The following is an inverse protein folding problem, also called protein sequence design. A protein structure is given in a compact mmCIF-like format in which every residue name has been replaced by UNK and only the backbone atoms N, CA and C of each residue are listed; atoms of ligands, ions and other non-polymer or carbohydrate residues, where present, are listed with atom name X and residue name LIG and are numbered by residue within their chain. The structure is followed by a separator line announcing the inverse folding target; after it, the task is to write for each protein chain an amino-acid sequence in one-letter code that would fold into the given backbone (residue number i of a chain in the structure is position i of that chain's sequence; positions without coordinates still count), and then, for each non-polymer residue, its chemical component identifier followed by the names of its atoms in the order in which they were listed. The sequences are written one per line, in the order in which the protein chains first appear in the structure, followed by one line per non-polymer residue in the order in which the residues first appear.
data_IF_583282602146
#
_entry.id   IF_583282602146
#
_cell.length_a   1.000
_cell.length_b   1.000
_cell.length_c   1.000
_cell.angle_alpha   90.00
_cell.angle_beta   90.00
_cell.angle_gamma   90.00
#
_symmetry.space_group_name_H-M   'P 1'
#
loop_
_entity.id
_entity.type
_entity.pdbx_description
1 polymer ?
#
# COMPACT_ATOMS: atom_id res chain seq x y z
N UNK A 1 27.10 32.40 10.67
CA UNK A 1 28.59 31.90 9.92
C UNK A 1 29.16 30.17 10.77
N UNK A 2 29.77 29.85 11.90
CA UNK A 2 30.59 29.37 12.79
C UNK A 2 28.89 28.15 13.02
N UNK A 3 27.76 28.81 13.08
CA UNK A 3 27.15 27.50 13.45
C UNK A 3 26.35 27.11 11.79
N UNK A 4 26.20 27.48 11.47
CA UNK A 4 25.34 27.23 9.80
C UNK A 4 26.01 26.07 9.50
N UNK A 5 27.66 26.19 9.11
CA UNK A 5 28.46 25.39 8.39
C UNK A 5 28.27 24.09 9.80
N UNK A 6 27.83 23.98 10.84
CA UNK A 6 27.99 22.93 11.91
C UNK A 6 26.19 22.34 11.14
N UNK A 7 25.13 23.05 10.94
CA UNK A 7 24.46 22.35 10.78
C UNK A 7 23.95 21.76 9.47
N UNK A 8 24.85 22.72 8.62
CA UNK A 8 25.22 21.89 7.23
C UNK A 8 25.93 20.68 7.15
N UNK A 9 26.95 20.56 7.99
CA UNK A 9 27.47 19.34 7.62
C UNK A 9 26.48 17.90 9.01
N UNK A 10 26.26 18.53 9.97
CA UNK A 10 25.39 17.61 10.51
C UNK A 10 24.40 17.17 9.74
N UNK A 11 23.17 18.02 9.18
CA UNK A 11 22.27 17.88 8.10
C UNK A 11 22.18 16.31 6.85
N UNK A 12 23.81 16.82 6.59
CA UNK A 12 24.47 15.98 5.38
C UNK A 12 24.54 14.73 5.93
N UNK A 13 24.86 14.31 6.78
CA UNK A 13 25.45 13.05 8.29
C UNK A 13 23.59 12.54 8.29
N UNK A 14 23.06 13.34 8.75
CA UNK A 14 21.74 12.37 9.27
C UNK A 14 20.91 12.24 8.00
N UNK A 15 20.82 13.08 7.06
CA UNK A 15 20.29 12.88 5.23
C UNK A 15 20.76 11.37 5.18
N UNK A 16 22.02 10.80 5.06
CA UNK A 16 22.68 9.65 5.04
C UNK A 16 22.44 9.00 5.63
N UNK A 17 21.96 9.37 6.74
CA UNK A 17 21.29 7.84 8.20
C UNK A 17 19.52 7.72 7.74
N UNK A 18 18.95 8.81 7.14
CA UNK A 18 17.57 8.78 6.71
C UNK A 18 17.09 8.06 5.82
N UNK A 19 18.42 8.44 4.72
CA UNK A 19 18.02 7.37 3.42
C UNK A 19 19.16 5.94 3.20
N UNK A 20 19.69 5.89 4.41
CA UNK A 20 20.58 4.17 3.63
C UNK A 20 19.67 3.42 4.55
N UNK A 21 19.14 2.68 3.57
CA UNK A 21 18.49 1.41 3.76
C UNK A 21 16.62 1.61 3.42
N UNK A 22 16.65 1.93 2.32
CA UNK A 22 15.25 1.26 0.99
C UNK A 22 15.87 0.05 1.02
N UNK A 23 15.12 -1.33 1.60
CA UNK A 23 15.28 -2.23 0.31
C UNK A 23 14.83 -1.89 -1.13
N UNK A 24 15.45 -2.31 -2.22
CA UNK A 24 14.93 -2.32 -3.12
C UNK A 24 13.73 -3.42 -3.40
N UNK A 25 12.44 -2.94 -3.31
CA UNK A 25 10.81 -3.38 -4.07
C UNK A 25 10.31 -2.57 -3.64
N UNK A 26 10.39 -1.94 -5.17
CA UNK A 26 9.63 -0.69 -5.82
C UNK A 26 7.87 -0.98 -6.01
N UNK A 27 7.31 -2.79 -5.51
CA UNK A 27 6.62 -3.51 -5.44
C UNK A 27 5.77 -3.82 -4.75
N UNK A 28 6.25 -3.73 -3.20
CA UNK A 28 5.11 -3.83 -2.40
C UNK A 28 4.99 -2.81 -1.29
N UNK A 29 3.83 -2.23 -1.60
CA UNK A 29 3.19 -0.75 -0.80
C UNK A 29 2.21 -1.89 0.00
N UNK A 30 2.84 -1.43 1.54
CA UNK A 30 1.78 -1.16 2.36
C UNK A 30 1.53 -0.21 3.07
N UNK A 31 0.17 0.21 2.02
CA UNK A 31 -0.43 1.61 2.71
C UNK A 31 -1.04 0.80 4.59
N UNK A 32 -0.57 -0.58 4.75
CA UNK A 32 -0.75 -0.47 6.30
C UNK A 32 0.29 -0.14 7.20
N UNK A 33 1.68 0.23 6.72
CA UNK A 33 2.57 1.18 7.84
C UNK A 33 2.28 2.08 8.27
N UNK A 34 1.36 2.93 7.96
CA UNK A 34 0.65 4.37 7.77
C UNK A 34 -0.52 3.96 9.08
N UNK A 35 -1.28 3.20 9.12
CA UNK A 35 -2.42 2.86 9.81
C UNK A 35 -2.12 3.36 11.37
N UNK A 36 -0.88 3.11 11.45
CA UNK A 36 -0.82 3.30 13.35
C UNK A 36 -0.11 4.91 13.08
N UNK A 37 -1.04 5.77 13.59
CA UNK A 37 -0.47 6.84 13.84
C UNK A 37 0.22 7.49 14.57
N UNK A 38 1.15 7.19 14.14
CA UNK A 38 2.11 7.73 15.16
C UNK A 38 2.56 9.20 14.62
N UNK A 39 2.20 10.22 15.22
CA UNK A 39 1.95 11.58 14.83
C UNK A 39 3.78 11.81 15.29
N UNK A 40 4.40 12.11 14.12
CA UNK A 40 6.23 12.44 13.97
C UNK A 40 6.12 13.47 14.73
N UNK A 41 6.96 14.30 15.65
CA UNK A 41 6.95 15.32 16.40
C UNK A 41 7.70 16.14 15.49
N UNK A 42 6.99 17.10 14.94
CA UNK A 42 7.85 18.62 14.58
C UNK A 42 8.86 18.94 15.65
N UNK A 43 10.10 18.59 15.44
CA UNK A 43 11.10 19.21 15.72
C UNK A 43 11.49 20.17 15.33
N UNK A 44 11.70 21.37 16.55
CA UNK A 44 12.11 22.83 16.60
C UNK A 44 12.78 22.92 17.07
N UNK A 45 14.49 23.28 16.92
CA UNK A 45 15.53 24.08 17.14
C UNK A 45 15.69 25.36 17.72
N UNK A 46 15.76 25.17 19.15
CA UNK A 46 16.01 26.97 19.62
C UNK A 46 17.34 27.70 19.16
N UNK A 47 16.43 28.74 18.75
CA UNK A 47 17.27 29.61 18.28
C UNK A 47 17.19 30.35 16.48
N UNK A 48 17.80 31.56 16.14
CA UNK A 48 17.02 31.73 14.63
C UNK A 48 16.75 30.98 13.87
N UNK A 49 16.05 31.66 12.58
CA UNK A 49 15.58 30.43 12.03
C UNK A 49 16.70 31.07 10.66
N UNK A 50 17.32 30.05 10.53
CA UNK A 50 18.36 30.20 9.08
C UNK A 50 17.71 28.44 8.29
N UNK A 51 18.25 29.11 6.60
CA UNK A 51 17.83 27.91 5.78
C UNK A 51 18.52 26.50 6.24
N UNK A 52 19.96 26.71 6.67
CA UNK A 52 20.21 25.13 7.30
C UNK A 52 20.06 24.74 8.52
N UNK A 53 19.52 25.74 9.63
CA UNK A 53 18.54 24.93 10.56
C UNK A 53 17.10 24.68 10.61
N UNK A 54 16.80 24.94 9.32
CA UNK A 54 15.02 24.15 8.68
C UNK A 54 16.11 22.76 7.84
N UNK A 55 17.07 22.68 7.20
CA UNK A 55 17.04 21.34 6.65
C UNK A 55 17.47 20.69 7.69
N UNK A 56 18.05 21.07 8.54
CA UNK A 56 18.36 20.25 9.86
C UNK A 56 17.34 19.32 10.33
N UNK A 57 16.35 20.52 10.98
CA UNK A 57 15.15 20.12 11.35
C UNK A 57 14.12 19.17 10.65
N UNK A 58 14.10 19.23 9.10
CA UNK A 58 13.30 18.54 8.62
C UNK A 58 14.31 16.72 8.18
N UNK A 59 15.80 16.83 8.21
CA UNK A 59 16.06 15.63 8.26
C UNK A 59 15.66 14.69 9.53
N UNK A 60 16.05 15.13 10.60
CA UNK A 60 15.55 15.24 12.19
C UNK A 60 14.43 14.75 12.19
N UNK A 61 13.46 15.12 11.71
CA UNK A 61 11.84 14.90 11.16
C UNK A 61 12.43 13.40 10.63
N UNK A 62 12.99 13.43 9.55
CA UNK A 62 12.62 12.23 8.92
C UNK A 62 13.77 11.19 9.58
N UNK A 63 14.27 11.21 10.52
CA UNK A 63 15.53 10.35 11.15
C UNK A 63 14.57 9.41 12.03
N UNK A 64 13.42 10.65 12.69
CA UNK A 64 12.52 10.09 13.88
C UNK A 64 11.45 9.59 12.86
N UNK A 65 11.38 9.67 12.01
CA UNK A 65 9.57 9.01 11.31
C UNK A 65 10.07 7.31 10.82
N UNK A 66 11.71 7.72 10.59
CA UNK A 66 12.42 6.23 10.15
C UNK A 66 12.43 5.48 11.30
N UNK A 67 12.93 6.17 12.60
CA UNK A 67 13.26 5.33 13.99
C UNK A 67 11.86 4.22 14.09
N UNK A 68 10.68 5.18 14.27
CA UNK A 68 9.46 4.98 14.73
C UNK A 68 9.03 3.89 13.70
N UNK A 69 9.29 4.03 12.63
CA UNK A 69 9.07 2.76 11.72
C UNK A 69 9.74 1.65 11.43
N UNK A 70 10.92 1.55 11.98
CA UNK A 70 11.87 0.40 12.33
C UNK A 70 11.79 -0.42 13.42
N UNK A 71 11.18 0.86 14.59
CA UNK A 71 10.56 0.21 16.16
C UNK A 71 9.95 -0.72 15.66
N UNK A 72 8.38 0.06 15.27
CA UNK A 72 7.75 -0.34 14.58
C UNK A 72 7.89 -2.03 13.48
N UNK A 73 8.51 -1.79 12.85
CA UNK A 73 8.59 -2.75 12.43
C UNK A 73 9.75 -4.19 13.21
N UNK A 74 10.48 -3.64 14.02
CA UNK A 74 11.33 -4.50 14.96
C UNK A 74 10.04 -5.28 15.57
N UNK A 75 9.24 -4.86 16.68
CA UNK A 75 7.82 -5.14 17.15
C UNK A 75 7.19 -5.83 16.65
N UNK A 76 6.84 -5.70 15.32
CA UNK A 76 6.11 -6.27 14.32
C UNK A 76 7.17 -7.36 13.55
N UNK A 77 8.26 -7.75 14.04
CA UNK A 77 9.54 -8.47 13.63
C UNK A 77 9.11 -9.93 14.17
N UNK A 78 7.91 -10.12 15.18
CA UNK A 78 7.97 -11.58 15.26
C UNK A 78 6.37 -12.32 14.57
N UNK A 79 5.80 -11.07 13.64
CA UNK A 79 4.33 -11.14 12.98
C UNK A 79 4.76 -11.27 11.69
N UNK A 80 5.66 -10.80 10.64
CA UNK A 80 6.19 -10.33 9.66
C UNK A 80 6.62 -11.37 8.69
N UNK A 81 6.70 -12.72 9.22
CA UNK A 81 7.12 -13.82 8.56
C UNK A 81 5.71 -14.69 8.84
N UNK A 82 5.34 -15.45 7.79
CA UNK A 82 3.85 -16.29 7.90
C UNK A 82 4.82 -17.20 9.75
N UNK A 83 4.10 -16.95 10.71
CA UNK A 83 4.27 -18.32 11.61
C UNK A 83 4.35 -19.38 11.46
N UNK A 84 5.54 -20.19 11.02
CA UNK A 84 6.11 -21.31 10.58
C UNK A 84 6.07 -21.40 11.79
N UNK A 85 4.92 -22.67 12.37
CA UNK A 85 4.86 -23.11 13.75
C UNK A 85 6.17 -23.22 14.71
N UNK A 86 7.63 -23.29 14.48
CA UNK A 86 8.47 -24.24 14.81
C UNK A 86 9.57 -22.95 15.15
N UNK A 87 9.60 -21.93 15.40
CA UNK A 87 10.24 -21.21 15.91
C UNK A 87 10.13 -20.57 17.29
N UNK A 88 11.28 -21.20 17.66
CA UNK A 88 11.39 -20.49 19.71
C UNK A 88 11.31 -18.79 19.42
N UNK A 89 10.54 -18.43 20.78
CA UNK A 89 10.17 -16.74 20.39
C UNK A 89 11.70 -16.20 21.14
N UNK A 90 12.45 -17.06 21.42
CA UNK A 90 13.50 -16.39 22.20
C UNK A 90 14.58 -16.80 21.86
N UNK A 91 15.73 -15.44 21.38
CA UNK A 91 16.92 -15.70 20.34
C UNK A 91 18.09 -16.70 21.77
N UNK A 92 18.65 -17.40 21.24
CA UNK A 92 19.55 -18.09 22.07
C UNK A 92 20.71 -17.63 22.25
N UNK A 93 20.90 -16.58 22.21
CA UNK A 93 21.91 -15.92 23.33
C UNK A 93 21.36 -14.70 24.08
N UNK A 94 19.86 -14.70 24.60
CA UNK A 94 19.42 -13.96 25.47
C UNK A 94 19.29 -14.12 26.97
N UNK A 95 20.70 -14.46 27.70
CA UNK A 95 20.90 -15.01 29.02
C UNK A 95 20.78 -13.52 29.53
N UNK A 96 19.47 -13.42 30.37
CA UNK A 96 19.10 -12.93 31.29
C UNK A 96 17.87 -13.27 32.23
N UNK A 97 18.29 -13.73 33.50
CA UNK A 97 17.50 -14.63 34.66
C UNK A 97 16.53 -13.13 35.02
N UNK A 98 15.19 -13.31 35.27
CA UNK A 98 13.44 -13.01 36.18
C UNK A 98 12.81 -13.13 35.27
N UNK A 99 11.94 -14.04 35.62
CA UNK A 99 10.57 -14.22 36.11
C UNK A 99 9.73 -14.34 35.46
N UNK A 100 7.83 -14.97 35.65
CA UNK A 100 7.42 -15.71 35.16
C UNK A 100 6.05 -15.10 34.39
N UNK A 101 5.39 -16.07 33.88
CA UNK A 101 3.88 -15.85 33.37
C UNK A 101 4.11 -15.65 31.71
N UNK A 102 3.50 -16.42 31.25
CA UNK A 102 1.72 -17.36 31.37
C UNK A 102 1.91 -18.39 30.87
N UNK A 103 1.66 -19.81 31.33
CA UNK A 103 1.13 -21.15 30.61
C UNK A 103 -0.34 -20.88 30.10
N UNK A 104 -0.39 -20.79 28.73
CA UNK A 104 -1.51 -21.15 28.24
C UNK A 104 -1.21 -21.27 26.78
N UNK A 105 -0.45 -22.70 25.77
CA UNK A 105 -0.59 -23.32 24.96
C UNK A 105 -0.22 -24.27 24.41
N UNK A 106 0.15 -25.29 25.35
CA UNK A 106 1.08 -26.66 25.64
C UNK A 106 0.24 -27.74 25.10
N UNK A 107 -1.18 -27.28 24.17
CA UNK A 107 -2.13 -28.66 24.21
C UNK A 107 -1.83 -28.98 22.36
N UNK A 108 -0.84 -27.70 21.46
CA UNK A 108 -0.87 -28.21 20.12
C UNK A 108 0.29 -28.27 19.56
N UNK A 109 1.47 -28.50 20.10
CA UNK A 109 2.84 -28.33 20.01
C UNK A 109 3.22 -30.25 19.12
N UNK A 110 2.45 -30.82 20.60
CA UNK A 110 3.00 -32.24 20.51
C UNK A 110 2.65 -33.17 19.62
N UNK A 111 1.62 -32.82 18.13
CA UNK A 111 1.12 -33.49 16.95
C UNK A 111 2.65 -32.80 16.28
N UNK A 112 3.13 -31.80 15.56
CA UNK A 112 4.16 -31.21 14.37
C UNK A 112 5.58 -32.21 15.06
N UNK A 113 5.60 -32.47 16.18
CA UNK A 113 7.13 -32.78 16.94
C UNK A 113 7.07 -34.03 15.87
N UNK A 114 6.29 -34.95 16.07
CA UNK A 114 5.97 -36.55 15.76
C UNK A 114 5.94 -36.47 14.47
N UNK A 115 5.90 -35.89 13.10
CA UNK A 115 6.15 -36.21 12.07
C UNK A 115 7.17 -35.92 11.57
N UNK A 116 7.93 -34.59 12.07
CA UNK A 116 9.24 -34.23 11.81
C UNK A 116 10.43 -35.72 12.29
N UNK A 117 10.00 -36.13 13.74
CA UNK A 117 10.78 -37.54 13.88
C UNK A 117 10.97 -38.31 13.27
N UNK A 118 9.89 -38.93 12.91
CA UNK A 118 9.28 -40.12 12.04
C UNK A 118 10.18 -39.81 10.42
N UNK A 119 10.44 -38.49 9.91
CA UNK A 119 10.88 -38.28 8.35
C UNK A 119 12.44 -37.68 8.45
N UNK A 120 13.10 -37.41 9.90
CA UNK A 120 14.26 -37.11 9.93
C UNK A 120 15.32 -38.13 10.24
N UNK A 121 15.08 -39.50 10.51
CA UNK A 121 15.57 -40.72 11.17
C UNK A 121 15.43 -41.93 10.24
N UNK A 122 16.15 -41.96 9.00
CA UNK A 122 16.51 -43.10 7.83
C UNK A 122 17.33 -43.24 7.92
N UNK A 123 18.54 -43.47 9.00
CA UNK A 123 20.37 -44.33 8.91
C UNK A 123 19.80 -45.33 10.03
N UNK A 124 19.48 -46.27 9.84
CA UNK A 124 20.30 -47.72 10.36
C UNK A 124 19.53 -48.51 10.80
N UNK A 125 18.36 -48.51 11.29
CA UNK A 125 17.81 -49.77 12.24
C UNK A 125 16.14 -49.54 11.77
N UNK A 126 15.72 -51.02 11.28
CA UNK A 126 14.44 -51.24 10.68
C UNK A 126 13.84 -51.95 11.91
N UNK A 127 13.21 -50.52 12.88
CA UNK A 127 12.34 -50.57 13.40
C UNK A 127 11.01 -50.77 12.85
N UNK A 128 10.25 -51.79 12.98
CA UNK A 128 8.90 -51.58 12.80
C UNK A 128 7.99 -50.47 13.12
N UNK A 129 7.94 -49.61 13.03
CA UNK A 129 7.85 -48.16 13.66
C UNK A 129 5.73 -48.71 14.00
N UNK A 130 5.42 -49.63 14.62
CA UNK A 130 4.02 -50.36 15.10
C UNK A 130 3.55 -48.77 15.37
N UNK A 131 3.03 -47.61 14.47
CA UNK A 131 2.48 -46.20 14.75
C UNK A 131 0.89 -47.62 15.98
N UNK A 132 1.33 -47.01 16.94
CA UNK A 132 0.14 -47.69 18.04
C UNK A 132 -1.32 -47.02 17.39
N UNK A 133 -2.60 -48.04 17.43
CA UNK A 133 -3.80 -48.04 16.43
C UNK A 133 -4.35 -46.16 16.85
N UNK A 134 -4.31 -45.30 18.19
CA UNK A 134 -5.21 -44.42 18.55
C UNK A 134 -4.10 -43.15 17.54
N UNK A 135 -2.35 -43.40 17.46
CA UNK A 135 -2.12 -42.65 16.31
C UNK A 135 -2.37 -42.10 14.90
N UNK A 136 -2.93 -43.19 14.16
CA UNK A 136 -3.46 -43.58 13.32
C UNK A 136 -4.77 -42.66 13.10
N UNK A 137 -5.72 -43.22 14.44
CA UNK A 137 -7.02 -42.77 14.29
C UNK A 137 -6.51 -40.93 14.46
N UNK A 138 -5.63 -40.62 15.43
CA UNK A 138 -5.06 -39.48 15.47
C UNK A 138 -5.08 -38.57 14.11
N UNK A 139 -3.68 -38.98 13.35
CA UNK A 139 -3.45 -38.11 11.76
C UNK A 139 -4.26 -38.92 10.54
N UNK A 140 -5.32 -39.51 11.25
CA UNK A 140 -6.77 -39.87 10.03
C UNK A 140 -7.55 -38.71 10.41
N UNK A 141 -8.24 -38.71 11.75
CA UNK A 141 -8.88 -37.00 12.32
C UNK A 141 -8.14 -35.77 11.25
N UNK A 142 -7.09 -35.41 11.41
CA UNK A 142 -6.48 -34.47 11.37
C UNK A 142 -6.11 -34.65 9.86
N UNK A 143 -6.05 -35.15 9.26
CA UNK A 143 -6.18 -35.06 7.83
C UNK A 143 -7.69 -35.27 7.39
N UNK A 144 -8.45 -35.33 7.76
CA UNK A 144 -10.10 -35.43 7.32
C UNK A 144 -10.28 -34.04 8.12
N UNK A 145 -9.77 -33.24 8.86
CA UNK A 145 -9.90 -32.54 9.34
C UNK A 145 -9.10 -30.92 8.04
N UNK A 146 -8.27 -31.19 7.87
CA UNK A 146 -7.18 -30.47 7.10
C UNK A 146 -7.80 -30.46 5.21
N UNK A 147 -8.89 -31.50 5.15
CA UNK A 147 -9.25 -32.15 3.39
C UNK A 147 -10.78 -30.73 4.19
N UNK A 148 -11.58 -30.83 5.40
CA UNK A 148 -12.10 -29.88 5.43
C UNK A 148 -12.02 -28.16 5.23
N UNK A 149 -10.84 -28.08 5.77
CA UNK A 149 -10.40 -26.96 5.57
C UNK A 149 -9.75 -26.57 4.50
N UNK A 150 -8.92 -27.33 3.65
CA UNK A 150 -8.70 -26.94 2.33
C UNK A 150 -10.03 -27.10 1.67
N UNK A 151 -11.32 -27.65 1.60
CA UNK A 151 -12.38 -27.35 0.94
C UNK A 151 -13.36 -26.35 1.11
N UNK A 152 -13.24 -25.70 2.40
CA UNK A 152 -13.08 -24.19 2.87
C UNK A 152 -12.68 -22.87 2.22
N UNK A 153 -11.38 -23.45 2.24
CA UNK A 153 -10.09 -22.35 1.69
C UNK A 153 -10.85 -21.97 0.16
N UNK A 154 -10.66 -23.45 -0.71
CA UNK A 154 -10.94 -23.61 -2.52
C UNK A 154 -12.17 -22.79 -2.03
N UNK A 155 -13.24 -23.03 -1.85
CA UNK A 155 -14.77 -22.43 -1.78
C UNK A 155 -14.87 -21.02 -1.90
N UNK A 156 -14.16 -20.24 -0.68
CA UNK A 156 -14.01 -18.61 -0.43
C UNK A 156 -12.29 -18.43 -2.03
N UNK A 157 -11.84 -18.75 -2.10
CA UNK A 157 -11.67 -18.24 -3.17
C UNK A 157 -11.77 -18.00 -4.11
N UNK A 158 -12.47 -19.36 -4.91
CA UNK A 158 -13.85 -19.53 -5.78
C UNK A 158 -14.73 -18.32 -5.76
N UNK A 159 -15.34 -18.09 -4.63
CA UNK A 159 -16.13 -16.81 -4.15
C UNK A 159 -15.25 -15.80 -4.51
N UNK A 160 -14.21 -15.29 -3.78
CA UNK A 160 -13.40 -14.40 -4.71
C UNK A 160 -13.09 -13.90 -5.63
N UNK A 161 -12.96 -15.07 -6.39
CA UNK A 161 -12.41 -15.13 -7.92
C UNK A 161 -13.65 -14.85 -9.02
N UNK A 162 -15.29 -15.04 -8.71
CA UNK A 162 -16.23 -14.74 -9.37
C UNK A 162 -16.88 -13.25 -8.88
N UNK A 163 -16.14 -12.57 -7.54
CA UNK A 163 -16.42 -11.06 -7.33
C UNK A 163 -15.49 -10.55 -8.12
N UNK A 164 -14.28 -10.82 -8.23
CA UNK A 164 -13.14 -10.12 -9.29
C UNK A 164 -13.32 -10.13 -10.83
N UNK A 165 -14.14 -11.49 -11.30
CA UNK A 165 -14.44 -11.30 -12.22
C UNK A 165 -15.75 -10.38 -12.39
N UNK A 166 -16.34 -10.57 -11.79
CA UNK A 166 -17.97 -9.70 -11.71
C UNK A 166 -17.49 -7.92 -11.62
N UNK A 167 -15.99 -7.79 -11.14
CA UNK A 167 -16.35 -6.35 -10.85
C UNK A 167 -15.12 -5.64 -12.11
N UNK A 168 -14.50 -6.86 -12.61
CA UNK A 168 -13.94 -6.49 -13.89
C UNK A 168 -14.48 -6.33 -14.99
N UNK A 169 -15.84 -7.05 -15.21
CA UNK A 169 -16.68 -6.48 -16.66
C UNK A 169 -17.41 -5.71 -15.79
N UNK A 170 -17.91 -5.20 -14.60
CA UNK A 170 -18.79 -4.03 -14.68
C UNK A 170 -17.52 -2.60 -14.55
N UNK A 171 -16.18 -2.98 -14.23
CA UNK A 171 -15.47 -1.75 -14.46
C UNK A 171 -15.20 -1.70 -15.78
N UNK A 172 -14.99 -2.52 -16.38
CA UNK A 172 -15.00 -2.42 -18.30
C UNK A 172 -15.76 -2.11 -19.14
N UNK A 173 -17.27 -2.18 -18.67
CA UNK A 173 -18.58 -1.58 -19.02
C UNK A 173 -18.70 0.10 -18.55
N UNK A 174 -18.08 0.24 -17.36
CA UNK A 174 -18.22 1.54 -17.71
C UNK A 174 -17.28 2.06 -18.18
N UNK A 175 -16.02 1.68 -18.03
CA UNK A 175 -14.54 2.30 -19.23
C UNK A 175 -15.41 2.79 -20.20
N UNK A 176 -16.00 1.23 -20.93
CA UNK A 176 -16.40 1.45 -22.20
C UNK A 176 -17.61 2.65 -22.05
N UNK A 177 -18.17 2.54 -21.61
CA UNK A 177 -19.60 4.35 -21.69
C UNK A 177 -18.91 5.53 -21.23
N UNK A 178 -17.59 5.27 -20.36
CA UNK A 178 -16.73 6.72 -20.59
C UNK A 178 -16.20 6.92 -22.02
N UNK A 179 -15.53 5.56 -21.86
CA UNK A 179 -15.24 5.61 -23.60
C UNK A 179 -16.04 5.97 -25.02
N UNK A 180 -16.87 6.30 -24.45
CA UNK A 180 -18.03 6.91 -25.57
C UNK A 180 -17.16 8.28 -26.12
N UNK A 181 -16.11 8.32 -26.73
CA UNK A 181 -15.72 9.19 -27.19
C UNK A 181 -15.95 9.66 -28.11
N UNK A 182 -16.63 9.02 -28.95
CA UNK A 182 -18.07 9.20 -30.16
C UNK A 182 -18.84 10.51 -29.58
N UNK A 183 -19.39 10.51 -28.27
CA UNK A 183 -19.74 11.46 -27.93
C UNK A 183 -19.32 12.86 -27.14
N UNK A 184 -18.28 12.24 -27.11
CA UNK A 184 -17.53 14.12 -26.72
C UNK A 184 -16.65 14.32 -28.17
N UNK A 185 -16.54 13.46 -29.18
CA UNK A 185 -15.71 14.44 -30.20
C UNK A 185 -18.06 14.41 -31.12
N UNK A 186 -18.71 14.03 -30.85
CA UNK A 186 -20.30 15.15 -31.40
C UNK A 186 -20.50 15.95 -31.06
N UNK A 187 -20.14 16.29 -29.77
CA UNK A 187 -20.10 17.58 -28.85
C UNK A 187 -19.30 18.41 -29.66
N UNK A 188 -18.11 18.11 -29.71
CA UNK A 188 -17.14 18.79 -30.00
C UNK A 188 -17.33 19.54 -31.47
N UNK A 189 -17.89 18.87 -32.37
CA UNK A 189 -18.55 19.34 -33.46
C UNK A 189 -19.78 20.25 -33.53
N UNK A 190 -20.63 19.78 -32.52
CA UNK A 190 -21.94 20.95 -32.30
C UNK A 190 -21.49 22.07 -31.11
N UNK A 191 -20.55 22.19 -31.16
CA UNK A 191 -20.26 23.46 -30.93
C UNK A 191 -19.33 23.79 -31.43
N UNK A 192 -18.23 23.76 -32.27
CA UNK A 192 -17.82 24.58 -33.61
C UNK A 192 -18.84 24.87 -34.52
N UNK A 193 -19.77 23.92 -34.85
CA UNK A 193 -21.37 24.84 -35.72
C UNK A 193 -21.71 25.69 -35.11
N UNK A 194 -22.15 25.11 -33.59
CA UNK A 194 -22.67 26.95 -32.71
C UNK A 194 -21.86 27.97 -33.13
N UNK A 195 -20.16 27.64 -32.60
CA UNK A 195 -19.42 28.51 -32.86
C UNK A 195 -19.53 29.67 -34.29
N UNK A 196 -19.51 28.96 -35.53
CA UNK A 196 -19.22 29.62 -36.70
C UNK A 196 -20.85 30.73 -36.66
N UNK A 197 -21.58 29.59 -36.56
CA UNK A 197 -23.33 30.07 -36.05
C UNK A 197 -23.23 31.65 -35.36
N UNK A 198 -22.37 32.07 -34.38
CA UNK A 198 -22.56 33.35 -33.63
C UNK A 198 -21.25 33.62 -34.23
N UNK A 199 -20.33 33.50 -35.36
CA UNK A 199 -19.22 34.07 -36.02
C UNK A 199 -20.62 34.71 -36.90
N UNK A 200 -20.91 33.81 -37.82
CA UNK A 200 -22.04 34.91 -38.72
C UNK A 200 -23.14 35.82 -38.17
N UNK A 201 -23.74 35.44 -37.32
CA UNK A 201 -24.53 36.42 -36.51
C UNK A 201 -23.55 37.84 -36.16
N UNK A 202 -22.78 37.76 -35.44
CA UNK A 202 -21.85 39.02 -34.73
C UNK A 202 -21.60 39.51 -36.26
N UNK A 203 -21.29 39.06 -37.49
CA UNK A 203 -20.80 39.60 -38.71
C UNK A 203 -22.18 40.36 -39.39
N UNK A 204 -23.76 39.77 -39.68
CA UNK A 204 -24.77 40.59 -39.55
C UNK A 204 -25.07 41.34 -38.54
N UNK A 205 -25.34 41.53 -37.36
CA UNK A 205 -25.53 42.78 -36.01
C UNK A 205 -24.68 43.34 -36.80
N UNK A 206 -23.69 43.45 -37.02
CA UNK A 206 -22.22 44.13 -37.16
C UNK A 206 -22.99 44.97 -38.77
N UNK A 207 -23.27 44.28 -39.60
CA UNK A 207 -23.80 44.83 -40.64
C UNK A 207 -24.97 45.67 -40.86
N UNK A 208 -26.01 45.18 -39.73
CA UNK A 208 -27.35 46.04 -39.94
C UNK A 208 -27.15 47.36 -38.59
N UNK A 209 -25.89 47.06 -37.57
CA UNK A 209 -25.50 48.14 -36.81
C UNK A 209 -24.73 49.48 -38.32
N UNK A 210 -23.93 49.20 -38.97
CA UNK A 210 -23.66 50.03 -40.18
C UNK A 210 -24.10 50.09 -40.91
N UNK A 211 -25.74 49.71 -41.56
CA UNK A 211 -26.82 50.31 -42.54
C UNK A 211 -27.61 50.81 -41.37
N UNK A 212 -27.53 50.94 -40.01
CA UNK A 212 -28.66 51.87 -38.89
C UNK A 212 -27.92 53.26 -39.06
N UNK A 213 -26.74 53.08 -38.92
CA UNK A 213 -25.58 54.21 -38.64
C UNK A 213 -26.10 55.03 -40.04
N UNK A 214 -25.76 54.21 -41.45
CA UNK A 214 -25.73 55.31 -42.41
C UNK A 214 -26.96 55.80 -42.63
N UNK A 215 -28.30 55.16 -42.03
CA UNK A 215 -29.75 55.41 -42.41
C UNK A 215 -29.23 56.93 -41.53
N UNK A 216 -29.42 57.18 -40.46
CA UNK A 216 -29.10 58.44 -39.34
C UNK A 216 -28.61 59.42 -40.04
N UNK A 217 -27.13 59.27 -40.69
CA UNK A 217 -26.54 60.16 -41.62
C UNK A 217 -27.36 60.57 -42.57
N UNK A 218 -28.23 60.11 -43.07
CA UNK A 218 -29.13 60.65 -44.47
C UNK A 218 -28.64 59.61 -45.42
N UNK A 219 -27.72 58.97 -45.36
CA UNK A 219 -27.09 57.99 -46.58
C UNK A 219 -27.72 56.86 -47.10
N UNK A 220 -28.64 56.41 -47.48
CA UNK A 220 -29.50 55.71 -48.11
C UNK A 220 -29.08 54.25 -49.01
N UNK A 221 -27.77 54.65 -48.69
CA UNK A 221 -27.03 53.68 -50.85
C UNK A 221 -26.93 52.25 -50.41
N UNK A 222 -26.92 51.53 -48.89
CA UNK A 222 -26.58 50.49 -48.72
C UNK A 222 -27.90 49.41 -48.37
N UNK A 223 -29.19 49.87 -49.58
CA UNK A 223 -30.16 48.93 -49.60
C UNK A 223 -29.97 47.50 -50.07
#
# INVERSE_FOLDING_TARGET
MRNEETFAAVASLLSNLAKSRTPANEHSFPAHAIANGVKSPKISLPGENSVEKRTLERELTALSSRINFLEAKAASGSASLPITLDEPLASAFAETPASPKTATTASRERSASWVNSLLGKSDGDQRTWQLTGEQFAWLREHIDQQGQEIKSQKDFIDGIKSQLTTQQIATKAAIDTLGNSLSIEQLKGEIEKNAQINATYQKVLREIGTIITAVANGDLSKK
#
